data_IF_688685069891
#
_entry.id   IF_688685069891
#
_cell.length_a   1.000
_cell.length_b   1.000
_cell.length_c   1.000
_cell.angle_alpha   90.00
_cell.angle_beta   90.00
_cell.angle_gamma   90.00
#
_symmetry.space_group_name_H-M   'P 1'
#
loop_
_entity.id
_entity.type
_entity.pdbx_description
1 polymer ?
#
# COMPACT_ATOMS: atom_id res chain seq x y z
N UNK A 1 -12.61 -26.07 32.41
CA UNK A 1 -11.64 -24.71 32.64
C UNK A 1 -9.96 -25.64 32.18
N UNK A 2 -10.23 -26.49 31.98
CA UNK A 2 -8.74 -27.00 31.56
C UNK A 2 -8.39 -27.44 30.19
N UNK A 3 -9.13 -27.10 29.42
CA UNK A 3 -8.41 -27.70 27.83
C UNK A 3 -7.70 -25.97 27.34
N UNK A 4 -8.17 -24.75 27.75
CA UNK A 4 -7.99 -24.10 27.20
C UNK A 4 -6.46 -23.44 27.80
N UNK A 5 -6.08 -23.78 28.85
CA UNK A 5 -4.62 -23.30 29.35
C UNK A 5 -3.44 -24.11 28.76
N UNK A 6 -3.75 -25.92 28.44
CA UNK A 6 -2.93 -26.40 27.51
C UNK A 6 -2.77 -26.42 26.18
N UNK A 7 -3.53 -25.57 25.55
CA UNK A 7 -3.66 -24.96 23.98
C UNK A 7 -2.69 -23.86 24.10
N UNK A 8 -2.63 -22.96 25.50
CA UNK A 8 -1.63 -22.05 25.22
C UNK A 8 -0.59 -22.07 25.61
N UNK A 9 -0.32 -23.29 26.74
CA UNK A 9 0.68 -23.48 26.67
C UNK A 9 1.65 -24.08 25.60
N UNK A 10 0.92 -24.59 24.69
CA UNK A 10 1.50 -25.50 23.64
C UNK A 10 1.65 -24.05 22.16
N UNK A 11 0.93 -23.31 22.16
CA UNK A 11 1.47 -22.60 21.19
C UNK A 11 2.10 -21.03 21.91
N UNK A 12 2.39 -21.08 22.83
CA UNK A 12 3.74 -20.94 23.59
C UNK A 12 4.79 -21.17 23.15
N UNK A 13 4.78 -22.73 23.59
CA UNK A 13 6.03 -23.53 23.31
C UNK A 13 6.45 -23.13 21.83
N UNK A 14 5.40 -23.55 20.90
CA UNK A 14 5.90 -23.45 19.24
C UNK A 14 5.96 -21.96 19.17
N UNK A 15 5.14 -20.88 19.62
CA UNK A 15 5.53 -19.61 18.94
C UNK A 15 7.44 -19.56 19.34
N UNK A 16 8.31 -20.09 20.28
CA UNK A 16 9.60 -19.81 20.40
C UNK A 16 10.34 -20.51 19.23
N UNK A 17 9.76 -21.12 18.16
CA UNK A 17 10.03 -21.77 17.12
C UNK A 17 9.72 -21.82 16.18
N UNK A 18 8.40 -20.08 15.99
CA UNK A 18 8.18 -19.98 14.80
C UNK A 18 7.72 -18.60 14.80
N UNK A 19 8.28 -18.04 13.96
CA UNK A 19 8.33 -16.34 13.89
C UNK A 19 6.77 -16.29 13.90
N UNK A 20 6.78 -14.86 14.22
CA UNK A 20 5.48 -13.57 13.81
C UNK A 20 5.60 -12.98 12.67
N UNK A 21 5.07 -13.01 11.91
CA UNK A 21 5.40 -12.14 10.41
C UNK A 21 4.29 -10.81 10.62
N UNK A 22 4.83 -9.79 10.10
CA UNK A 22 3.17 -8.64 9.60
C UNK A 22 4.00 -9.18 8.07
N UNK A 23 2.65 -9.04 7.29
CA UNK A 23 2.67 -8.94 5.34
C UNK A 23 1.74 -8.09 4.88
N UNK A 24 2.22 -7.34 4.37
CA UNK A 24 1.35 -6.15 3.62
C UNK A 24 1.16 -6.67 2.31
N UNK A 25 0.12 -7.04 1.57
CA UNK A 25 0.38 -7.39 0.03
C UNK A 25 -0.17 -6.31 -0.78
N UNK A 26 0.80 -5.28 -1.03
CA UNK A 26 0.88 -4.12 -1.56
C UNK A 26 0.67 -4.45 -3.01
N UNK A 27 0.13 -3.40 -4.22
CA UNK A 27 -0.26 -3.62 -5.64
C UNK A 27 1.63 -3.25 -6.52
N UNK A 28 1.80 -2.65 -5.06
CA UNK A 28 3.38 -1.98 -5.83
C UNK A 28 4.71 -2.84 -5.28
N UNK A 29 4.52 -3.27 -3.88
CA UNK A 29 5.22 -4.05 -3.39
C UNK A 29 4.50 -4.60 -2.20
N UNK A 30 5.36 -5.85 -1.84
CA UNK A 30 5.09 -6.88 -0.81
C UNK A 30 5.88 -6.11 0.03
N UNK A 31 5.32 -6.11 1.73
CA UNK A 31 6.38 -5.83 2.75
C UNK A 31 6.61 -6.79 3.56
N UNK A 32 7.05 -7.44 4.52
CA UNK A 32 7.32 -7.92 5.51
C UNK A 32 8.08 -7.94 6.52
N UNK A 33 7.53 -7.83 7.66
CA UNK A 33 8.27 -7.69 9.04
C UNK A 33 8.27 -8.97 9.69
N UNK A 34 9.66 -9.28 10.21
CA UNK A 34 9.54 -10.07 11.50
C UNK A 34 9.92 -9.38 12.63
N UNK A 35 8.79 -9.84 13.76
CA UNK A 35 8.51 -9.07 14.87
C UNK A 35 10.06 -9.08 15.69
N UNK A 36 9.88 -8.34 16.32
CA UNK A 36 11.33 -7.75 16.80
C UNK A 36 12.82 -8.14 16.59
N UNK A 37 12.70 -7.86 14.41
CA UNK A 37 13.68 -7.87 13.88
C UNK A 37 14.09 -6.70 12.93
N UNK A 38 13.98 -7.12 11.69
CA UNK A 38 13.62 -6.05 10.45
C UNK A 38 12.56 -6.22 9.73
N UNK A 39 12.12 -5.20 9.27
CA UNK A 39 11.19 -5.78 7.83
C UNK A 39 11.97 -5.13 6.52
N UNK A 40 11.43 -5.83 5.48
CA UNK A 40 11.70 -5.43 3.99
C UNK A 40 10.56 -5.68 3.13
N UNK A 41 11.31 -4.58 2.06
CA UNK A 41 9.64 -5.03 0.89
C UNK A 41 10.27 -5.19 -0.62
N UNK A 42 9.76 -5.66 -1.00
CA UNK A 42 9.70 -6.56 -2.60
C UNK A 42 8.71 -5.79 -3.65
N UNK A 43 9.18 -5.75 -4.80
CA UNK A 43 8.65 -4.82 -5.57
C UNK A 43 7.50 -6.26 -6.39
N UNK A 44 6.13 -6.33 -6.26
CA UNK A 44 4.98 -6.88 -6.78
C UNK A 44 5.15 -7.15 -8.28
N UNK A 45 6.27 -7.25 -8.59
CA UNK A 45 6.49 -7.62 -10.18
C UNK A 45 7.16 -9.19 -10.14
N UNK A 46 6.92 -9.97 -11.72
CA UNK A 46 7.20 -10.99 -11.78
C UNK A 46 7.37 -10.92 -13.57
N UNK A 47 8.40 -11.61 -14.01
CA UNK A 47 8.47 -11.79 -15.58
C UNK A 47 8.63 -13.29 -15.80
N UNK A 48 7.56 -13.75 -16.87
CA UNK A 48 7.97 -15.12 -17.58
C UNK A 48 7.82 -15.06 -18.74
N UNK A 49 8.10 -16.22 -19.24
CA UNK A 49 8.50 -16.76 -20.63
C UNK A 49 7.18 -16.60 -21.14
N UNK A 50 6.56 -15.91 -22.22
CA UNK A 50 5.14 -15.96 -23.34
C UNK A 50 4.93 -17.54 -22.80
N UNK A 51 6.29 -18.57 -23.67
CA UNK A 51 5.67 -19.80 -24.83
C UNK A 51 6.02 -21.00 -23.28
N UNK A 52 6.64 -20.73 -22.52
CA UNK A 52 7.24 -21.86 -21.29
C UNK A 52 6.08 -22.06 -20.32
N UNK A 53 5.77 -20.27 -19.72
CA UNK A 53 5.45 -20.06 -18.10
C UNK A 53 6.28 -20.07 -17.43
N UNK A 54 7.76 -19.91 -17.90
CA UNK A 54 8.70 -20.21 -16.94
C UNK A 54 9.10 -18.41 -16.09
N UNK A 55 9.13 -18.45 -14.69
CA UNK A 55 9.68 -18.00 -13.93
C UNK A 55 11.15 -17.55 -14.43
N UNK A 56 11.42 -15.88 -14.95
CA UNK A 56 12.91 -15.65 -15.48
C UNK A 56 13.01 -14.33 -14.62
N UNK A 57 12.26 -13.53 -13.64
CA UNK A 57 12.69 -12.72 -12.86
C UNK A 57 11.28 -12.65 -11.65
N UNK A 58 11.73 -12.11 -10.54
CA UNK A 58 10.90 -11.70 -9.58
C UNK A 58 11.26 -10.36 -8.97
N UNK A 59 10.37 -10.09 -8.37
CA UNK A 59 10.64 -8.34 -7.24
C UNK A 59 11.39 -7.38 -7.99
N UNK A 60 12.60 -6.62 -7.63
CA UNK A 60 13.13 -5.90 -7.80
C UNK A 60 14.13 -6.02 -9.06
N UNK A 61 14.32 -7.63 -9.67
CA UNK A 61 14.74 -7.65 -10.80
C UNK A 61 13.73 -7.72 -12.10
N UNK A 62 12.58 -7.65 -11.20
CA UNK A 62 11.38 -8.02 -12.74
C UNK A 62 11.31 -6.59 -12.55
N UNK A 63 11.37 -5.22 -11.83
CA UNK A 63 11.13 -3.93 -12.16
C UNK A 63 11.88 -3.86 -12.97
N UNK A 64 13.57 -3.85 -12.42
CA UNK A 64 14.19 -3.29 -13.75
C UNK A 64 14.04 -3.63 -15.21
N UNK A 65 13.53 -4.99 -15.20
CA UNK A 65 13.36 -5.34 -16.67
C UNK A 65 12.20 -4.74 -17.27
N UNK A 66 11.27 -4.20 -16.21
CA UNK A 66 9.77 -3.30 -17.21
C UNK A 66 10.77 -2.42 -18.10
N UNK A 67 9.70 -2.32 -19.46
CA UNK A 67 9.58 -1.28 -20.19
C UNK A 67 11.04 -1.68 -21.08
N UNK A 68 11.99 -2.96 -20.48
CA UNK A 68 13.07 -3.10 -21.80
C UNK A 68 12.65 -4.85 -21.84
N UNK A 69 11.07 -5.36 -22.36
CA UNK A 69 11.73 -6.28 -22.32
C UNK A 69 11.18 -7.18 -23.82
N UNK A 70 11.73 -7.98 -24.11
CA UNK A 70 11.69 -8.70 -25.39
C UNK A 70 9.96 -9.33 -25.57
N UNK A 71 9.86 -9.31 -27.05
CA UNK A 71 8.51 -10.01 -27.24
C UNK A 71 7.66 -11.04 -26.59
N UNK A 72 8.64 -12.10 -26.25
CA UNK A 72 8.60 -13.46 -25.83
C UNK A 72 8.34 -13.02 -23.88
N UNK A 73 8.44 -12.13 -23.51
CA UNK A 73 8.66 -12.01 -21.84
C UNK A 73 6.95 -10.93 -22.16
N UNK A 74 6.90 -11.22 -20.83
CA UNK A 74 5.70 -10.44 -20.15
C UNK A 74 5.56 -10.41 -18.58
N UNK A 75 5.25 -8.74 -18.40
CA UNK A 75 5.88 -8.65 -16.83
C UNK A 75 4.19 -8.79 -16.63
N UNK A 76 4.31 -9.39 -14.78
CA UNK A 76 2.91 -9.53 -14.40
C UNK A 76 2.87 -8.94 -13.08
N UNK A 77 1.98 -8.71 -12.63
CA UNK A 77 1.56 -7.57 -11.13
C UNK A 77 0.45 -8.95 -10.93
N UNK A 78 0.64 -9.32 -10.08
CA UNK A 78 -0.40 -10.76 -9.29
C UNK A 78 -1.40 -9.84 -8.48
N UNK A 79 -1.17 -8.63 -7.78
CA UNK A 79 -1.65 -7.84 -6.61
C UNK A 79 -2.47 -6.78 -7.69
N UNK A 80 -3.79 -6.79 -7.33
CA UNK A 80 -4.37 -5.32 -7.88
C UNK A 80 -5.06 -4.72 -6.57
N UNK A 81 -4.73 -3.50 -6.73
CA UNK A 81 -5.82 -2.47 -5.44
C UNK A 81 -6.08 -3.40 -3.99
N UNK A 82 -4.65 -4.23 -3.97
CA UNK A 82 -4.64 -4.62 -2.75
C UNK A 82 -5.60 -6.28 -2.76
N UNK A 83 -5.61 -6.41 -3.71
CA UNK A 83 -6.30 -8.11 -3.30
C UNK A 83 -5.16 -8.70 -4.84
N UNK A 84 -5.51 -9.68 -4.27
CA UNK A 84 -5.28 -10.71 -5.30
C UNK A 84 -5.84 -11.26 -6.59
N UNK A 85 -5.00 -11.04 -7.64
CA UNK A 85 -5.65 -10.92 -9.02
C UNK A 85 -5.52 -11.90 -9.95
N UNK A 86 -3.82 -12.46 -9.83
CA UNK A 86 -3.39 -13.91 -9.85
C UNK A 86 -2.64 -15.01 -8.83
N UNK A 87 -3.61 -15.67 -8.22
CA UNK A 87 -3.25 -16.62 -7.71
C UNK A 87 -2.09 -17.16 -6.90
N UNK A 88 -1.73 -17.70 -8.06
CA UNK A 88 -0.10 -18.63 -8.61
C UNK A 88 1.16 -17.73 -8.45
N UNK A 89 0.95 -16.71 -9.60
CA UNK A 89 1.95 -15.91 -9.33
C UNK A 89 1.88 -14.79 -8.14
N UNK A 90 0.80 -14.58 -7.22
CA UNK A 90 0.74 -14.13 -5.65
C UNK A 90 1.54 -14.58 -4.85
N UNK A 91 1.07 -16.33 -4.96
CA UNK A 91 1.80 -17.78 -4.01
C UNK A 91 3.33 -17.39 -4.16
N UNK A 92 3.63 -17.24 -6.10
CA UNK A 92 5.09 -17.39 -6.11
C UNK A 92 5.83 -16.06 -5.16
N UNK A 93 5.27 -15.25 -5.28
CA UNK A 93 6.01 -13.69 -4.76
C UNK A 93 5.76 -13.77 -3.46
N UNK A 94 5.07 -14.41 -2.52
CA UNK A 94 5.22 -14.05 -1.53
C UNK A 94 5.84 -15.89 -1.11
N UNK A 95 6.26 -16.29 -1.23
CA UNK A 95 7.12 -17.64 -1.40
C UNK A 95 8.23 -16.82 -0.92
N UNK A 96 9.07 -16.22 -2.26
CA UNK A 96 9.91 -15.54 -2.34
C UNK A 96 10.31 -14.60 -1.66
N UNK A 97 9.27 -13.58 -0.94
CA UNK A 97 9.32 -12.72 -0.09
C UNK A 97 9.82 -13.71 1.63
N UNK A 98 8.93 -14.50 1.76
CA UNK A 98 9.24 -15.44 3.07
C UNK A 98 10.05 -15.95 2.96
N UNK A 99 10.86 -16.41 2.13
CA UNK A 99 12.45 -17.45 2.17
C UNK A 99 13.48 -16.63 2.46
N UNK A 100 13.28 -15.15 2.34
CA UNK A 100 14.35 -13.83 3.20
C UNK A 100 14.16 -13.71 4.88
N UNK A 101 12.63 -14.45 5.09
CA UNK A 101 12.70 -14.63 6.60
C UNK A 101 14.17 -15.24 7.23
N UNK A 102 14.73 -14.83 8.50
CA UNK A 102 15.80 -15.35 9.29
C UNK A 102 15.38 -16.47 9.68
N UNK A 103 14.25 -17.41 9.65
CA UNK A 103 13.45 -18.58 10.06
C UNK A 103 12.19 -18.31 9.82
N UNK A 104 11.64 -19.38 9.44
CA UNK A 104 10.46 -19.92 9.36
C UNK A 104 9.66 -20.70 10.18
N UNK A 105 10.96 -21.39 11.16
CA UNK A 105 10.62 -22.66 11.84
C UNK A 105 9.91 -23.41 11.76
N UNK A 106 9.65 -24.96 12.30
CA UNK A 106 9.51 -26.02 12.05
C UNK A 106 8.09 -26.17 11.74
N UNK A 107 7.08 -25.32 11.85
CA UNK A 107 5.60 -25.32 11.96
C UNK A 107 5.32 -24.23 11.10
N UNK A 108 5.73 -23.59 10.39
CA UNK A 108 5.30 -22.02 10.14
C UNK A 108 5.24 -21.13 10.59
N UNK A 109 5.43 -20.06 10.16
CA UNK A 109 5.20 -18.70 10.47
C UNK A 109 3.69 -17.87 11.15
N UNK A 110 3.13 -17.75 12.16
CA UNK A 110 2.00 -16.89 11.99
C UNK A 110 2.29 -15.36 11.37
N UNK A 111 1.04 -15.16 10.38
CA UNK A 111 0.89 -14.08 9.65
C UNK A 111 -0.19 -13.09 10.01
N UNK A 112 0.14 -11.93 10.47
CA UNK A 112 -0.88 -11.11 10.31
C UNK A 112 -0.84 -10.07 9.67
N UNK A 113 -1.85 -10.07 8.43
CA UNK A 113 -2.01 -9.32 7.50
C UNK A 113 -2.94 -8.13 6.98
N UNK A 114 -2.21 -7.12 6.86
CA UNK A 114 -3.52 -6.52 6.15
C UNK A 114 -4.12 -6.34 4.95
N UNK A 115 -5.28 -6.16 5.30
CA UNK A 115 -6.38 -6.28 4.12
C UNK A 115 -6.90 -4.59 3.86
N UNK A 116 -7.19 -4.03 2.77
CA UNK A 116 -7.78 -2.88 2.18
C UNK A 116 -8.65 -3.19 3.18
N UNK A 117 -9.78 -2.15 3.18
CA UNK A 117 -11.07 -1.12 3.56
C UNK A 117 -11.60 -1.52 2.64
N UNK A 118 -13.15 -2.02 3.02
CA UNK A 118 -14.13 -2.61 1.63
C UNK A 118 -13.44 -3.99 1.19
N UNK A 119 -12.73 -4.48 1.89
CA UNK A 119 -12.23 -5.86 0.85
C UNK A 119 -13.41 -6.96 1.70
N UNK A 120 -13.83 -7.88 0.31
CA UNK A 120 -14.94 -9.20 0.42
C UNK A 120 -14.15 -10.08 1.35
N UNK A 121 -15.45 -10.33 2.23
CA UNK A 121 -15.16 -11.94 2.85
C UNK A 121 -14.51 -12.98 1.75
N UNK A 122 -14.80 -12.84 0.64
CA UNK A 122 -14.50 -13.45 -0.48
C UNK A 122 -12.81 -13.26 -0.58
N UNK A 123 -12.35 -11.87 -0.70
CA UNK A 123 -10.97 -10.90 -1.01
C UNK A 123 -10.15 -11.94 -0.06
N UNK A 124 -10.66 -11.63 1.15
CA UNK A 124 -9.88 -11.82 2.75
C UNK A 124 -9.46 -13.72 2.68
N UNK A 125 -10.78 -14.22 2.29
CA UNK A 125 -10.53 -15.99 2.24
C UNK A 125 -9.15 -16.43 1.46
N UNK A 126 -9.26 -16.12 0.16
CA UNK A 126 -8.72 -15.96 -0.96
C UNK A 126 -6.85 -15.33 -0.46
N UNK A 127 -6.76 -14.30 0.24
CA UNK A 127 -5.68 -13.85 1.21
C UNK A 127 -5.36 -14.93 1.91
N UNK A 128 -6.02 -14.98 2.81
CA UNK A 128 -5.54 -16.11 3.81
C UNK A 128 -5.34 -17.86 3.40
N UNK A 129 -6.20 -18.16 2.33
CA UNK A 129 -5.84 -19.35 1.75
C UNK A 129 -4.00 -18.96 1.05
N UNK A 130 -4.16 -18.11 0.11
CA UNK A 130 -2.66 -17.68 -0.12
C UNK A 130 -1.46 -17.60 0.92
N UNK A 131 -1.77 -17.44 2.07
CA UNK A 131 -0.49 -17.70 3.26
C UNK A 131 -0.59 -18.97 3.75
N UNK A 132 -1.65 -19.52 3.74
CA UNK A 132 -1.57 -21.07 4.01
C UNK A 132 -1.06 -21.76 3.31
N UNK A 133 -0.87 -21.92 2.01
CA UNK A 133 -0.30 -22.51 0.62
C UNK A 133 1.29 -21.87 1.31
N UNK A 134 1.45 -20.59 1.09
CA UNK A 134 2.86 -20.31 1.82
C UNK A 134 3.55 -20.68 2.60
N UNK A 135 2.71 -21.40 3.94
CA UNK A 135 3.33 -22.48 4.85
C UNK A 135 3.00 -21.45 5.82
N UNK A 136 1.92 -20.69 6.22
CA UNK A 136 1.59 -19.97 7.19
C UNK A 136 0.35 -21.07 8.31
N UNK A 137 1.04 -21.43 9.94
CA UNK A 137 0.56 -21.96 10.66
C UNK A 137 -1.19 -21.09 11.23
N UNK A 138 -1.12 -20.18 11.34
CA UNK A 138 -2.13 -19.15 11.54
C UNK A 138 -2.22 -17.74 10.96
N UNK A 139 -3.05 -17.23 10.83
CA UNK A 139 -3.34 -15.74 10.21
C UNK A 139 -4.19 -15.25 11.14
N UNK A 140 -3.88 -14.35 11.37
CA UNK A 140 -5.17 -12.92 11.53
C UNK A 140 -4.50 -11.63 10.47
N UNK A 141 -5.92 -10.80 10.38
CA UNK A 141 -6.30 -9.53 9.57
C UNK A 141 -6.49 -8.54 10.18
N UNK A 142 -5.99 -7.53 10.10
CA UNK A 142 -6.37 -6.53 10.42
C UNK A 142 -6.24 -5.31 9.43
N UNK A 143 -7.03 -4.24 9.35
CA UNK A 143 -7.25 -2.99 8.62
C UNK A 143 -6.28 -2.44 7.74
N UNK A 144 -5.56 -2.28 6.95
CA UNK A 144 -4.57 -1.38 6.21
C UNK A 144 -4.95 0.08 6.75
N UNK A 145 -4.90 0.76 6.98
CA UNK A 145 -5.85 2.17 7.48
C UNK A 145 -5.05 1.97 8.51
N UNK A 146 -5.27 0.96 10.06
CA UNK A 146 -5.50 0.89 11.13
C UNK A 146 -4.10 0.42 11.13
N UNK A 147 -3.51 0.06 10.68
CA UNK A 147 -2.19 -0.60 11.16
C UNK A 147 -1.19 0.63 10.76
N UNK A 148 -1.73 1.04 9.48
CA UNK A 148 -1.06 2.45 9.03
C UNK A 148 -0.96 3.22 10.07
N UNK A 149 -1.90 3.74 10.84
CA UNK A 149 -2.87 4.98 12.13
C UNK A 149 -1.27 4.57 12.78
N UNK A 150 -1.37 3.61 13.33
CA UNK A 150 -0.28 2.66 14.57
C UNK A 150 1.03 3.31 14.01
N UNK A 151 1.56 2.25 12.57
CA UNK A 151 2.78 2.93 11.77
C UNK A 151 3.52 4.07 11.73
N UNK A 152 2.18 5.19 12.23
CA UNK A 152 2.48 6.61 11.87
C UNK A 152 2.77 7.18 13.60
N UNK A 153 2.48 6.32 14.31
CA UNK A 153 2.76 6.44 15.68
C UNK A 153 1.83 7.21 16.15
N UNK A 154 0.10 6.80 15.75
CA UNK A 154 -0.90 7.59 16.03
C UNK A 154 -1.49 6.62 17.30
N UNK A 155 -2.04 7.32 18.13
CA UNK A 155 -2.74 6.37 19.80
C UNK A 155 -4.29 6.15 19.11
N UNK A 156 -4.16 5.32 18.41
CA UNK A 156 -5.55 4.06 18.09
C UNK A 156 -6.63 4.34 18.91
N UNK A 157 -6.30 3.48 20.40
CA UNK A 157 -6.73 3.22 21.07
C UNK A 157 -7.05 4.18 22.50
N UNK A 158 -6.92 5.29 22.17
CA UNK A 158 -7.53 6.59 22.82
C UNK A 158 -9.00 7.08 22.64
N UNK A 159 -10.03 7.92 23.38
CA UNK A 159 -10.83 8.34 23.15
C UNK A 159 -10.97 9.60 22.06
N UNK A 160 -9.84 9.78 21.63
CA UNK A 160 -9.89 10.73 20.86
C UNK A 160 -9.59 10.32 19.61
N UNK A 161 -10.07 10.73 18.29
CA UNK A 161 -10.51 10.12 17.57
C UNK A 161 -8.87 10.65 16.18
N UNK A 162 -8.42 9.71 15.74
CA UNK A 162 -7.58 10.52 14.58
C UNK A 162 -7.98 9.62 12.87
N UNK A 163 -7.85 10.79 12.18
CA UNK A 163 -7.83 10.07 10.50
C UNK A 163 -6.53 10.13 10.02
N UNK A 164 -6.18 8.92 9.60
CA UNK A 164 -5.42 8.67 8.74
C UNK A 164 -5.15 8.61 7.06
N UNK A 165 -4.95 8.54 6.14
CA UNK A 165 -4.65 8.48 4.63
C UNK A 165 -3.84 7.78 4.15
N UNK A 166 -3.76 6.59 3.42
CA UNK A 166 -2.56 5.77 3.02
C UNK A 166 -3.09 5.98 1.60
N UNK A 167 -1.95 6.18 1.30
CA UNK A 167 -2.36 6.67 -0.38
C UNK A 167 -0.85 5.90 -1.07
N UNK A 168 -1.67 4.53 -1.44
CA UNK A 168 -0.92 3.44 -2.26
C UNK A 168 -0.01 3.63 -3.74
N UNK A 169 -0.12 2.53 -4.17
CA UNK A 169 0.30 3.04 -5.01
C UNK A 169 -0.83 2.53 -6.85
N UNK A 170 -1.69 1.75 -6.29
CA UNK A 170 -3.33 1.54 -6.96
C UNK A 170 -4.37 1.86 -6.23
N UNK A 171 -4.58 2.19 -5.06
CA UNK A 171 -6.08 2.46 -4.31
C UNK A 171 -5.15 3.63 -2.58
N UNK A 172 -6.01 4.32 -2.62
CA UNK A 172 -6.26 5.22 -1.63
C UNK A 172 -7.24 4.92 -0.85
N UNK A 173 -6.77 4.77 0.63
CA UNK A 173 -7.85 4.51 1.60
C UNK A 173 -7.40 5.74 3.20
N UNK A 174 -8.75 5.74 3.74
CA UNK A 174 -8.67 6.76 4.46
C UNK A 174 -9.88 6.31 5.58
N UNK A 175 -9.27 6.23 7.04
CA UNK A 175 -10.16 5.71 7.63
C UNK A 175 -10.07 6.94 9.31
N UNK A 176 -11.38 6.81 9.48
CA UNK A 176 -11.24 7.89 11.25
C UNK A 176 -11.07 6.83 12.04
N UNK A 177 -10.07 6.70 13.43
CA UNK A 177 -9.72 5.65 14.16
C UNK A 177 -10.45 5.97 15.52
N UNK A 178 -11.03 5.49 16.76
CA UNK A 178 -11.37 5.87 17.72
C UNK A 178 -11.65 4.89 18.61
N UNK A 179 -10.70 4.60 19.42
CA UNK A 179 -11.03 3.46 20.30
C UNK A 179 -10.39 2.11 19.95
N UNK A 180 -9.85 2.14 19.17
CA UNK A 180 -9.13 0.57 18.35
C UNK A 180 -9.95 0.43 17.30
N UNK A 181 -11.19 1.03 17.05
CA UNK A 181 -12.03 0.61 16.27
C UNK A 181 -12.03 1.83 14.68
N UNK A 182 -12.57 1.77 13.86
CA UNK A 182 -12.77 2.40 12.58
C UNK A 182 -14.05 2.84 12.93
N UNK A 183 -14.23 3.95 12.48
CA UNK A 183 -15.56 4.98 12.94
C UNK A 183 -16.20 5.37 11.36
N UNK A 184 -15.28 5.80 10.65
CA UNK A 184 -16.02 5.78 9.36
C UNK A 184 -14.70 5.47 8.28
N UNK A 185 -14.45 4.71 7.29
CA UNK A 185 -13.52 4.33 6.18
C UNK A 185 -14.44 4.61 5.26
N UNK A 186 -13.60 4.56 4.08
CA UNK A 186 -13.87 4.87 1.99
C UNK A 186 -12.10 4.65 1.97
N UNK A 187 -12.29 4.34 0.73
CA UNK A 187 -11.41 3.90 -0.46
C UNK A 187 -11.82 4.39 -1.54
N UNK A 188 -10.82 4.43 -2.70
CA UNK A 188 -10.94 4.60 -3.87
C UNK A 188 -9.72 4.31 -4.79
N UNK A 189 -9.64 3.84 -6.20
CA UNK A 189 -8.84 3.20 -6.85
C UNK A 189 -8.24 3.69 -7.82
N UNK A 190 -7.94 5.19 -7.10
CA UNK A 190 -6.98 6.14 -7.63
C UNK A 190 -5.98 6.65 -6.79
N UNK A 191 -4.51 6.42 -7.15
CA UNK A 191 -3.17 6.66 -6.29
C UNK A 191 -2.14 6.59 -7.20
N UNK A 192 -0.79 6.40 -7.05
CA UNK A 192 0.31 6.47 -7.80
C UNK A 192 0.59 6.29 -9.00
N UNK A 193 -0.32 5.15 -9.34
CA UNK A 193 -0.72 4.34 -10.95
C UNK A 193 -1.47 5.29 -11.54
N UNK A 194 -2.59 5.74 -11.14
CA UNK A 194 -3.40 6.59 -11.39
C UNK A 194 -2.87 7.79 -12.67
N UNK A 195 -1.65 8.42 -11.21
CA UNK A 195 -1.38 9.78 -11.66
C UNK A 195 -0.41 9.13 -12.78
N UNK A 196 0.35 8.10 -12.57
CA UNK A 196 1.14 7.38 -13.87
C UNK A 196 0.20 7.67 -15.11
N UNK A 197 -0.44 6.80 -15.05
CA UNK A 197 -1.39 6.85 -16.38
C UNK A 197 -1.81 8.26 -16.90
N UNK A 198 -2.07 9.29 -16.01
CA UNK A 198 -2.84 10.58 -16.82
C UNK A 198 -1.52 11.14 -17.38
N UNK A 199 -0.23 11.01 -16.88
CA UNK A 199 0.99 11.35 -17.19
C UNK A 199 0.68 10.70 -18.97
N UNK A 200 1.05 9.70 -19.03
CA UNK A 200 0.66 8.45 -20.27
C UNK A 200 -0.08 9.28 -21.21
N UNK A 201 -1.40 9.25 -20.59
CA UNK A 201 -2.72 9.72 -21.72
C UNK A 201 -2.29 11.12 -22.14
N UNK A 202 -1.92 12.00 -21.30
CA UNK A 202 -1.12 13.27 -21.75
C UNK A 202 0.15 13.46 -22.86
N UNK A 203 0.81 12.42 -22.82
CA UNK A 203 1.42 12.33 -23.80
C UNK A 203 1.46 11.90 -25.02
N UNK A 204 0.06 10.69 -24.61
CA UNK A 204 -0.43 9.85 -25.98
C UNK A 204 -1.09 11.00 -26.54
N UNK A 205 -1.80 12.20 -26.22
CA UNK A 205 -2.33 13.34 -26.59
C UNK A 205 -1.67 14.24 -28.10
N UNK A 206 -0.79 14.15 -27.78
CA UNK A 206 0.36 15.14 -27.57
C UNK A 206 1.33 14.12 -28.76
N UNK A 207 1.00 13.09 -29.13
CA UNK A 207 1.54 11.87 -29.98
C UNK A 207 2.46 11.72 -29.36
N UNK A 208 2.80 11.60 -28.16
CA UNK A 208 4.52 10.63 -27.91
C UNK A 208 4.31 9.70 -26.84
N UNK A 209 4.65 8.57 -27.31
CA UNK A 209 4.48 7.02 -25.99
C UNK A 209 5.52 7.40 -25.31
N UNK A 210 4.59 7.13 -24.33
CA UNK A 210 5.89 7.13 -23.22
C UNK A 210 5.66 5.68 -22.18
N UNK A 211 6.30 5.29 -21.39
CA UNK A 211 6.09 3.92 -20.59
C UNK A 211 6.11 4.46 -19.20
N UNK A 212 5.28 3.40 -18.52
CA UNK A 212 5.02 4.05 -17.13
C UNK A 212 5.77 4.64 -16.39
N UNK A 213 7.27 3.77 -16.58
CA UNK A 213 8.69 4.08 -15.70
C UNK A 213 8.74 5.33 -15.40
N UNK A 214 8.93 5.83 -17.38
CA UNK A 214 8.92 7.36 -17.42
C UNK A 214 7.88 8.11 -16.96
N UNK A 215 6.88 7.90 -16.70
CA UNK A 215 5.68 8.69 -16.26
C UNK A 215 5.67 8.48 -14.82
N UNK A 216 6.45 7.64 -14.07
CA UNK A 216 6.53 7.20 -12.79
C UNK A 216 7.83 8.46 -12.10
N UNK A 217 8.88 8.11 -13.05
CA UNK A 217 10.00 9.05 -12.79
C UNK A 217 9.50 10.63 -12.82
N UNK A 218 8.80 10.95 -14.03
CA UNK A 218 8.48 12.72 -14.04
C UNK A 218 7.80 12.67 -12.85
N UNK A 219 6.53 12.30 -12.66
CA UNK A 219 5.79 12.17 -11.15
C UNK A 219 7.31 12.71 -10.04
N UNK A 220 7.77 11.48 -9.97
CA UNK A 220 8.84 11.89 -8.79
C UNK A 220 9.52 13.14 -8.69
N UNK A 221 9.82 13.26 -10.21
CA UNK A 221 10.99 14.58 -9.89
C UNK A 221 10.13 15.75 -10.14
N UNK A 222 8.75 15.86 -11.07
CA UNK A 222 8.46 17.14 -11.13
C UNK A 222 6.89 16.94 -10.86
N UNK A 223 6.65 15.96 -10.33
CA UNK A 223 5.04 16.10 -10.08
C UNK A 223 4.82 17.07 -8.81
N UNK A 224 4.14 18.03 -8.81
CA UNK A 224 3.50 18.95 -7.93
C UNK A 224 1.98 19.03 -7.82
N UNK A 225 1.76 18.40 -6.31
CA UNK A 225 0.18 18.76 -6.23
C UNK A 225 -0.43 20.32 -5.97
N UNK A 226 0.49 20.83 -5.34
CA UNK A 226 0.80 22.19 -4.80
C UNK A 226 1.68 23.28 -5.49
N UNK A 227 1.51 24.05 -6.24
CA UNK A 227 2.89 24.61 -6.87
C UNK A 227 2.43 26.19 -6.73
N UNK A 228 3.49 27.36 -6.20
CA UNK A 228 3.58 28.84 -6.37
C UNK A 228 4.50 28.76 -7.40
N UNK A 229 5.61 27.96 -7.92
CA UNK A 229 6.38 28.36 -8.68
C UNK A 229 6.03 27.85 -10.24
N UNK A 230 5.74 28.32 -11.47
CA UNK A 230 5.43 27.34 -12.36
C UNK A 230 6.27 27.28 -13.32
N UNK A 231 7.78 28.15 -13.05
CA UNK A 231 8.55 28.08 -13.96
C UNK A 231 9.70 27.03 -14.43
N UNK A 232 9.57 25.95 -13.24
CA UNK A 232 10.04 24.63 -12.91
C UNK A 232 9.97 23.61 -14.62
N UNK A 233 10.46 23.41 -15.18
CA UNK A 233 10.90 22.20 -16.17
C UNK A 233 11.31 20.83 -16.27
N UNK A 234 10.30 19.86 -16.58
CA UNK A 234 10.91 18.31 -16.83
C UNK A 234 10.75 17.90 -17.98
N UNK A 235 12.20 17.14 -18.24
CA UNK A 235 11.90 16.43 -19.43
C UNK A 235 11.71 14.96 -19.73
N UNK A 236 10.61 14.79 -20.41
CA UNK A 236 10.10 13.30 -20.13
C UNK A 236 10.67 12.96 -22.16
N UNK A 237 10.82 11.63 -22.46
CA UNK A 237 11.39 11.19 -23.45
C UNK A 237 10.14 10.03 -24.13
N UNK A 238 9.91 9.94 -25.07
CA UNK A 238 9.17 8.75 -25.65
C UNK A 238 9.40 8.46 -27.55
N UNK A 239 8.63 8.03 -27.91
CA UNK A 239 8.63 7.36 -29.12
C UNK A 239 7.49 8.39 -30.03
N UNK A 240 8.11 9.31 -30.78
CA UNK A 240 6.77 9.71 -31.43
C UNK A 240 5.94 9.20 -32.31
N UNK A 241 4.92 9.31 -32.14
CA UNK A 241 3.62 8.50 -33.22
C UNK A 241 4.06 8.83 -34.33
N UNK A 242 3.59 9.80 -34.83
CA UNK A 242 3.69 9.93 -36.86
C UNK A 242 4.84 9.56 -37.30
N UNK A 243 6.10 9.91 -36.32
CA UNK A 243 7.47 9.57 -37.30
C UNK A 243 7.97 8.41 -36.81
N UNK A 244 7.43 8.40 -35.95
CA UNK A 244 8.17 6.71 -34.91
C UNK A 244 9.76 6.79 -34.46
N UNK A 245 10.11 7.79 -34.56
CA UNK A 245 11.75 8.81 -33.96
C UNK A 245 11.64 8.64 -32.53
N UNK A 246 12.49 8.85 -32.35
CA UNK A 246 12.91 9.24 -30.24
C UNK A 246 12.33 10.43 -30.24
N UNK A 247 11.62 10.88 -29.46
CA UNK A 247 11.13 12.45 -28.68
C UNK A 247 11.34 12.83 -27.91
N UNK A 248 11.63 14.49 -27.35
CA UNK A 248 11.80 14.89 -26.13
C UNK A 248 10.27 15.67 -25.95
N UNK A 249 9.49 15.76 -24.72
CA UNK A 249 8.55 16.80 -24.59
C UNK A 249 9.56 17.40 -23.10
N UNK A 250 9.09 18.56 -22.86
CA UNK A 250 9.20 19.83 -21.47
C UNK A 250 7.93 19.97 -20.97
N UNK A 251 7.42 19.61 -19.78
CA UNK A 251 6.97 19.96 -19.41
C UNK A 251 7.28 20.77 -18.33
N UNK A 252 5.90 22.26 -17.80
CA UNK A 252 6.45 22.70 -16.65
C UNK A 252 5.52 22.49 -15.37
N UNK A 253 5.89 22.22 -14.10
CA UNK A 253 5.15 22.36 -12.90
C UNK A 253 3.69 22.53 -12.87
N UNK A 254 3.25 23.21 -13.38
CA UNK A 254 1.86 23.95 -14.08
C UNK A 254 1.58 22.84 -14.69
N UNK A 255 2.03 22.66 -15.76
CA UNK A 255 1.12 21.20 -16.93
C UNK A 255 1.24 20.19 -15.75
N UNK A 256 1.95 19.81 -15.58
CA UNK A 256 2.09 18.47 -14.64
C UNK A 256 1.17 18.86 -13.69
N UNK A 257 0.88 19.67 -12.72
CA UNK A 257 -0.29 19.59 -11.77
C UNK A 257 -1.75 19.45 -12.71
N UNK A 258 -2.15 20.32 -13.57
CA UNK A 258 -3.39 20.21 -14.48
C UNK A 258 -3.49 18.93 -14.86
N UNK A 259 -2.18 17.93 -14.99
CA UNK A 259 -2.71 16.67 -15.37
C UNK A 259 -2.92 15.86 -14.34
N UNK A 260 -2.37 16.10 -13.18
CA UNK A 260 -2.75 15.02 -12.44
C UNK A 260 -4.48 15.90 -11.60
N UNK A 261 -4.78 17.08 -11.27
CA UNK A 261 -5.31 17.21 -10.71
C UNK A 261 -6.96 16.99 -10.96
N UNK A 262 -7.29 16.18 -11.81
CA UNK A 262 -8.48 15.43 -11.88
C UNK A 262 -8.64 14.35 -11.08
N UNK A 263 -6.92 13.76 -10.77
CA UNK A 263 -6.99 12.51 -10.14
C UNK A 263 -6.93 12.45 -8.58
N UNK A 264 -6.42 14.05 -7.98
CA UNK A 264 -6.14 14.37 -7.00
C UNK A 264 -8.02 14.67 -6.40
N UNK A 265 -8.27 15.49 -7.16
CA UNK A 265 -10.13 15.59 -6.76
C UNK A 265 -10.71 14.55 -6.17
N UNK A 266 -10.56 13.39 -7.31
CA UNK A 266 -11.17 11.88 -6.60
C UNK A 266 -10.56 11.88 -5.04
N UNK A 267 -9.38 11.79 -4.52
CA UNK A 267 -8.77 11.42 -3.30
C UNK A 267 -9.56 12.83 -2.38
N UNK A 268 -9.48 14.12 -2.49
CA UNK A 268 -10.12 15.02 -1.83
C UNK A 268 -11.83 15.10 -2.11
N UNK A 269 -12.68 13.93 -2.85
CA UNK A 269 -14.19 13.67 -2.90
C UNK A 269 -14.25 12.84 -1.86
N UNK A 270 -13.36 11.52 -1.94
CA UNK A 270 -13.46 10.90 -0.74
C UNK A 270 -13.15 10.91 0.41
N UNK A 271 -12.28 11.95 0.69
CA UNK A 271 -11.69 12.66 2.21
C UNK A 271 -13.20 13.97 2.38
N UNK A 272 -13.83 14.39 1.86
CA UNK A 272 -14.94 15.15 1.97
C UNK A 272 -16.21 14.57 2.24
N UNK A 273 -15.98 13.18 1.76
CA UNK A 273 -17.27 12.18 1.96
C UNK A 273 -16.72 11.67 3.48
N UNK A 274 -16.15 11.39 3.95
CA UNK A 274 -15.73 10.71 5.07
C UNK A 274 -15.75 11.73 6.13
N UNK A 275 -15.08 13.03 5.73
CA UNK A 275 -15.50 14.23 7.09
C UNK A 275 -17.06 14.51 7.48
N UNK A 276 -17.90 14.16 6.06
CA UNK A 276 -18.99 14.36 6.18
C UNK A 276 -19.88 13.44 6.93
N UNK A 277 -19.23 12.11 7.15
CA UNK A 277 -20.20 11.03 7.65
C UNK A 277 -19.37 11.23 9.12
N UNK A 278 -18.40 11.76 9.18
CA UNK A 278 -17.82 11.58 10.51
C UNK A 278 -19.06 12.53 11.83
N UNK A 279 -19.07 11.79 12.83
CA UNK A 279 -19.91 12.33 13.64
C UNK A 279 -18.95 13.23 14.16
N UNK A 280 -20.14 14.80 14.93
CA UNK A 280 -19.03 16.20 15.26
C UNK A 280 -18.15 15.79 16.15
N UNK A 281 -18.15 15.16 17.41
CA UNK A 281 -17.34 14.92 18.19
C UNK A 281 -16.01 14.42 17.51
N UNK A 282 -16.08 13.68 16.85
CA UNK A 282 -14.69 13.03 16.22
C UNK A 282 -14.48 14.01 15.52
N UNK A 283 -15.01 14.80 14.14
CA UNK A 283 -14.62 16.00 13.50
C UNK A 283 -13.96 17.22 14.40
N UNK A 284 -14.15 17.25 15.70
CA UNK A 284 -13.57 18.86 16.52
C UNK A 284 -11.96 18.46 16.89
N UNK A 285 -12.18 16.37 17.40
CA UNK A 285 -10.81 15.73 17.38
C UNK A 285 -9.90 15.82 16.03
N UNK A 286 -10.07 15.80 15.15
CA UNK A 286 -9.25 16.08 13.82
C UNK A 286 -8.98 17.33 13.49
N UNK A 287 -10.09 18.11 13.44
CA UNK A 287 -9.47 19.44 13.44
C UNK A 287 -8.15 20.17 14.33
N UNK A 288 -8.29 19.49 15.17
CA UNK A 288 -7.21 19.79 16.52
C UNK A 288 -5.71 18.96 16.50
N UNK A 289 -5.88 17.27 15.86
CA UNK A 289 -5.10 16.71 15.41
C UNK A 289 -4.57 16.76 14.10
N UNK A 290 -4.98 17.03 13.16
CA UNK A 290 -4.86 16.96 11.80
C UNK A 290 -5.20 15.85 11.11
N UNK A 291 -5.02 15.55 10.03
CA UNK A 291 -4.54 14.54 9.19
C UNK A 291 -3.44 13.74 8.96
N UNK A 292 -3.31 12.65 9.16
CA UNK A 292 -2.08 11.54 8.39
C UNK A 292 -2.19 11.30 7.13
N UNK A 293 -1.24 11.83 6.49
CA UNK A 293 -1.17 11.23 5.11
C UNK A 293 0.23 10.06 5.37
N UNK A 294 -0.25 8.79 4.80
CA UNK A 294 0.58 7.30 4.45
C UNK A 294 0.89 7.28 3.05
N UNK A 295 1.79 5.74 2.96
CA UNK A 295 1.75 5.58 1.80
C UNK A 295 2.61 5.69 0.37
N UNK A 296 3.02 5.48 -0.29
CA UNK A 296 4.50 6.18 -1.23
C UNK A 296 3.89 7.35 -1.88
N UNK A 297 2.84 7.10 -2.36
CA UNK A 297 1.35 8.37 -2.87
C UNK A 297 1.76 9.59 -2.06
N UNK A 298 1.65 10.09 -0.77
CA UNK A 298 1.75 10.99 -0.04
C UNK A 298 3.44 11.57 -0.48
N UNK A 299 4.60 11.17 -0.63
CA UNK A 299 5.49 11.71 -1.32
C UNK A 299 5.18 12.73 -1.99
N UNK A 300 4.06 12.94 -2.53
CA UNK A 300 3.96 13.63 -3.93
C UNK A 300 4.36 15.13 -3.22
N UNK A 301 4.93 16.09 -4.20
CA UNK A 301 5.55 17.40 -3.83
C UNK A 301 4.10 18.12 -3.42
N UNK A 302 3.87 18.83 -2.28
CA UNK A 302 2.88 19.55 -2.19
C UNK A 302 1.47 19.43 -2.09
N UNK A 303 1.02 17.31 -1.78
CA UNK A 303 0.09 17.31 -1.89
C UNK A 303 -0.58 17.77 -0.40
N UNK A 304 0.18 17.42 0.54
CA UNK A 304 -0.41 17.76 2.20
C UNK A 304 -1.28 19.10 1.80
N UNK A 305 -0.16 20.51 1.51
CA UNK A 305 -1.14 21.44 1.27
C UNK A 305 -1.71 21.36 0.58
N UNK A 306 -2.02 20.73 -0.61
CA UNK A 306 -3.07 20.70 -1.46
C UNK A 306 -3.88 19.95 -0.88
N UNK A 307 -4.18 19.02 -0.05
CA UNK A 307 -5.30 18.32 0.54
C UNK A 307 -5.93 19.12 1.89
N UNK A 308 -5.17 19.80 2.50
CA UNK A 308 -5.22 20.96 3.04
C UNK A 308 -6.50 21.97 2.97
N UNK A 309 -5.60 22.41 1.66
CA UNK A 309 -6.53 23.56 1.06
C UNK A 309 -7.60 23.33 0.68
N UNK A 310 -8.13 21.85 -0.09
CA UNK A 310 -9.20 21.50 -0.48
C UNK A 310 -10.47 20.99 0.71
N UNK A 311 -9.69 20.58 1.89
CA UNK A 311 -10.30 19.83 3.11
C UNK A 311 -10.41 20.81 4.06
N UNK A 312 -9.70 21.74 4.25
CA UNK A 312 -9.63 22.45 5.61
C UNK A 312 -9.03 22.35 6.83
N UNK A 313 -8.53 20.97 6.79
CA UNK A 313 -7.72 20.55 7.64
C UNK A 313 -5.80 20.51 7.41
N UNK A 314 -5.73 20.57 8.76
CA UNK A 314 -4.09 20.10 8.56
C UNK A 314 -3.81 18.71 8.16
N UNK A 315 -2.67 18.51 7.35
CA UNK A 315 -2.72 17.55 6.67
C UNK A 315 -1.03 17.26 7.01
N UNK A 316 -0.65 16.23 7.74
CA UNK A 316 0.78 16.09 7.38
C UNK A 316 1.33 14.34 7.21
N UNK A 317 2.45 14.47 6.58
CA UNK A 317 3.06 13.58 5.85
C UNK A 317 4.06 12.78 7.07
N UNK A 318 3.80 11.37 7.21
CA UNK A 318 4.71 10.59 8.03
C UNK A 318 6.00 10.32 7.73
N UNK A 319 6.86 9.85 8.74
CA UNK A 319 8.34 10.30 8.43
C UNK A 319 8.60 9.29 7.34
N UNK A 320 8.54 8.23 7.47
CA UNK A 320 8.84 6.47 6.68
C UNK A 320 7.24 6.20 5.92
N UNK A 321 6.44 7.27 5.25
CA UNK A 321 5.07 7.18 4.81
C UNK A 321 5.00 5.49 3.89
N UNK A 322 6.33 5.37 3.23
CA UNK A 322 5.71 3.73 2.75
C UNK A 322 5.92 2.40 3.44
N UNK A 323 6.12 3.33 4.59
CA UNK A 323 6.64 1.78 6.04
C UNK A 323 5.87 1.46 6.93
N UNK A 324 4.69 2.65 6.98
CA UNK A 324 3.60 2.95 8.29
C UNK A 324 2.80 1.26 7.85
N UNK A 325 2.46 1.00 7.00
CA UNK A 325 1.39 -0.40 7.43
C UNK A 325 2.51 -1.28 8.18
N UNK A 326 3.31 -1.85 7.81
CA UNK A 326 4.77 -2.86 7.91
C UNK A 326 4.79 -2.34 9.62
N UNK A 327 5.06 -1.09 9.82
CA UNK A 327 5.69 -0.58 11.33
C UNK A 327 4.49 -1.01 11.85
N UNK A 328 3.19 -0.44 12.03
CA UNK A 328 1.77 -0.90 12.53
C UNK A 328 1.76 -2.43 12.47
N UNK A 329 1.95 -3.06 12.16
CA UNK A 329 1.96 -4.45 11.71
C UNK A 329 2.88 -5.31 12.94
N UNK A 330 3.88 -4.54 13.05
CA UNK A 330 5.08 -4.82 13.60
C UNK A 330 4.64 -4.70 15.56
N UNK A 331 4.35 -3.25 15.92
CA UNK A 331 3.77 -2.57 16.65
C UNK A 331 2.47 -3.91 16.96
N UNK A 332 1.17 -4.13 16.47
CA UNK A 332 0.06 -5.40 16.90
C UNK A 332 1.13 -6.26 17.23
N UNK A 333 1.90 -7.19 16.83
CA UNK A 333 2.64 -7.98 17.42
C UNK A 333 3.40 -7.92 18.47
N UNK A 334 4.08 -6.49 18.86
CA UNK A 334 5.02 -6.07 19.70
C UNK A 334 3.96 -6.09 20.99
N UNK A 335 3.02 -5.22 21.38
CA UNK A 335 2.22 -5.28 22.26
C UNK A 335 1.20 -5.77 21.57
N UNK A 336 0.37 -6.97 22.49
CA UNK A 336 -0.48 -7.86 22.77
C UNK A 336 -1.69 -7.05 23.43
N UNK A 337 -1.44 -6.26 23.86
CA UNK A 337 -2.49 -5.16 24.67
C UNK A 337 -3.22 -3.98 23.46
N UNK A 338 -2.00 -3.76 22.51
CA UNK A 338 -3.16 -3.27 21.32
C UNK A 338 -3.85 -4.18 20.82
N UNK A 339 -2.95 -5.18 20.69
CA UNK A 339 -3.56 -6.52 19.71
C UNK A 339 -4.88 -6.73 20.05
N UNK A 340 -5.13 -6.94 21.29
CA UNK A 340 -6.60 -6.64 22.38
C UNK A 340 -7.96 -5.74 21.98
N UNK A 341 -7.10 -4.54 22.12
CA UNK A 341 -7.99 -3.29 22.18
C UNK A 341 -8.11 -2.90 20.87
N UNK A 342 -7.78 -3.48 19.66
CA UNK A 342 -7.90 -3.43 18.46
C UNK A 342 -9.29 -4.24 17.92
N UNK A 343 -10.31 -3.57 17.58
CA UNK A 343 -11.23 -4.45 16.76
C UNK A 343 -10.79 -4.59 15.50
N UNK A 344 -11.56 -5.95 14.95
CA UNK A 344 -11.87 -6.45 14.05
C UNK A 344 -10.23 -7.17 13.65
N UNK A 345 -9.29 -7.60 14.32
CA UNK A 345 -8.10 -8.79 14.47
C UNK A 345 -9.09 -10.23 13.99
N UNK A 346 -9.42 -10.37 13.01
CA UNK A 346 -9.82 -12.15 13.42
C UNK A 346 -8.63 -13.16 13.15
N UNK A 347 -9.04 -13.82 14.28
CA UNK A 347 -7.57 -14.60 14.00
C UNK A 347 -8.13 -16.01 13.70
N UNK A 348 -7.95 -16.94 12.50
CA UNK A 348 -8.27 -18.17 12.14
C UNK A 348 -6.65 -19.16 11.97
N UNK A 349 -6.93 -19.97 12.71
CA UNK A 349 -6.04 -21.07 13.05
C UNK A 349 -6.12 -22.21 12.49
N UNK A 350 -5.58 -22.87 11.72
CA UNK A 350 -5.11 -23.91 10.69
C UNK A 350 -4.73 -25.29 11.88
N UNK A 351 -5.41 -25.84 12.29
CA UNK A 351 -4.77 -27.25 12.79
C UNK A 351 -5.63 -28.36 12.18
#
# INVERSE_FOLDING_TARGET
MGRVGVLDFFDKLISKFSPDLGVDLGSSAIGVAECGKNYWREHARLVYELKTDKLVAIGSQAKLMAGRLSKEKILSAPIKEGCVYDYNKALELLCFCLSRCSNLGLFGPRILLSVPVGASEADVRIISDLCRSAGARGISVVSAPLASALGCGLSVTQSQACLVVNIGAEITQAAVICLGAIVVADSVPVAGSALDKAIVDYCRRQNLVVGMGSAERLKIEGGCAYTENSALSFEIKGRDLKTGFPRKMKLTAAQILKILKPKLEQIVNMLQRIIQLTPPGFTNDIVNSGVMLCGGGSRLNGLAQYLAAETGFFCQVAEKPEDCTLLGLEQLYHDPRIMRAVEGVETRNFW
#
